data_IF_777122957577
#
_entry.id   IF_777122957577
#
_cell.length_a   1.000
_cell.length_b   1.000
_cell.length_c   1.000
_cell.angle_alpha   90.00
_cell.angle_beta   90.00
_cell.angle_gamma   90.00
#
_symmetry.space_group_name_H-M   'P 1'
#
loop_
_entity.id
_entity.type
_entity.pdbx_description
1 polymer ?
#
# COMPACT_ATOMS: atom_id res chain seq x y z
N UNK A 1 -8.52 -22.86 -0.64
CA UNK A 1 -6.94 -22.96 -0.11
C UNK A 1 -6.57 -21.51 -0.68
N UNK A 2 -5.96 -21.09 0.26
CA UNK A 2 -4.81 -20.00 -0.44
C UNK A 2 -3.60 -20.72 -0.76
N UNK A 3 -3.30 -20.28 -1.85
CA UNK A 3 -2.21 -20.64 -2.45
C UNK A 3 -0.77 -19.89 -2.48
N UNK A 4 0.10 -19.18 -2.12
CA UNK A 4 1.05 -18.01 -2.57
C UNK A 4 1.85 -19.01 -2.75
N UNK A 5 2.12 -18.45 -4.14
CA UNK A 5 3.33 -18.24 -5.18
C UNK A 5 4.23 -17.20 -5.44
N UNK A 6 4.79 -17.34 -4.70
CA UNK A 6 6.23 -16.82 -4.82
C UNK A 6 7.53 -17.39 -5.25
N UNK A 7 8.55 -17.73 -6.71
CA UNK A 7 9.87 -17.24 -6.44
C UNK A 7 10.19 -17.80 -8.23
N UNK A 8 11.14 -17.17 -8.44
CA UNK A 8 11.71 -17.20 -9.29
C UNK A 8 13.15 -18.39 -9.61
N UNK A 9 12.69 -19.50 -8.19
CA UNK A 9 13.80 -20.46 -7.62
C UNK A 9 12.66 -21.40 -7.23
N UNK A 10 12.65 -22.20 -8.10
CA UNK A 10 11.35 -23.68 -7.87
C UNK A 10 12.19 -24.59 -6.89
N UNK A 11 11.10 -25.02 -6.54
CA UNK A 11 11.37 -26.85 -5.79
C UNK A 11 12.55 -26.57 -4.23
N UNK A 12 12.05 -25.48 -3.61
CA UNK A 12 13.22 -25.19 -2.53
C UNK A 12 12.05 -25.24 -1.27
N UNK A 13 12.05 -25.65 -0.35
CA UNK A 13 12.02 -25.32 1.26
C UNK A 13 11.58 -24.10 1.17
N UNK A 14 10.64 -23.12 2.29
CA UNK A 14 10.85 -21.78 2.41
C UNK A 14 12.18 -21.66 3.26
N UNK A 15 12.05 -22.63 4.22
CA UNK A 15 13.05 -22.24 5.35
C UNK A 15 14.63 -22.34 4.33
N UNK A 16 14.80 -22.67 3.40
CA UNK A 16 16.06 -23.02 2.45
C UNK A 16 15.88 -21.82 1.81
N UNK A 17 15.16 -20.73 1.92
CA UNK A 17 14.93 -19.81 0.85
C UNK A 17 15.13 -18.49 1.46
N UNK A 18 14.60 -18.65 2.33
CA UNK A 18 14.30 -17.76 3.68
C UNK A 18 14.29 -18.20 4.99
N UNK A 19 15.57 -18.29 5.22
CA UNK A 19 15.69 -18.71 6.75
C UNK A 19 15.11 -18.40 7.92
N UNK A 20 14.99 -17.03 7.87
CA UNK A 20 14.70 -15.98 9.27
C UNK A 20 12.98 -16.12 9.44
N UNK A 21 12.02 -17.04 8.54
CA UNK A 21 11.23 -16.94 8.46
C UNK A 21 10.92 -18.58 9.30
N UNK A 22 10.73 -18.88 10.50
CA UNK A 22 10.17 -20.10 11.69
C UNK A 22 8.90 -20.50 11.17
N UNK A 23 8.41 -21.20 10.02
CA UNK A 23 7.16 -21.58 9.54
C UNK A 23 6.93 -22.99 10.38
N UNK A 24 5.72 -22.96 11.21
CA UNK A 24 5.19 -24.49 11.75
C UNK A 24 4.69 -25.63 11.13
N UNK A 25 4.95 -25.58 10.12
CA UNK A 25 4.31 -26.48 8.90
C UNK A 25 5.41 -26.07 7.37
N UNK A 26 5.82 -27.38 7.11
CA UNK A 26 6.83 -26.93 5.98
C UNK A 26 5.97 -26.81 4.65
N UNK A 27 6.45 -25.39 4.28
CA UNK A 27 6.35 -24.91 3.29
C UNK A 27 7.32 -25.15 2.05
N UNK A 28 6.40 -25.68 0.88
CA UNK A 28 7.07 -25.77 -0.74
C UNK A 28 6.99 -24.58 -1.18
N UNK A 29 8.28 -24.29 -2.27
CA UNK A 29 8.10 -23.01 -2.86
C UNK A 29 8.13 -23.99 -4.38
N UNK A 30 7.18 -23.71 -5.14
CA UNK A 30 7.09 -24.00 -6.34
C UNK A 30 7.24 -23.22 -7.61
N UNK A 31 7.45 -23.04 -9.10
CA UNK A 31 7.66 -22.60 -10.45
C UNK A 31 5.91 -21.91 -9.96
N UNK A 32 5.49 -20.87 -10.53
CA UNK A 32 4.34 -20.40 -11.15
C UNK A 32 3.33 -21.24 -11.82
N UNK A 33 4.19 -21.90 -12.79
CA UNK A 33 3.58 -23.16 -13.87
C UNK A 33 3.41 -24.25 -13.27
N UNK A 34 4.03 -24.73 -12.29
CA UNK A 34 3.86 -26.33 -11.35
C UNK A 34 2.95 -25.90 -10.53
N UNK A 35 2.00 -25.11 -10.20
CA UNK A 35 0.85 -25.00 -9.49
C UNK A 35 -0.74 -24.95 -10.14
N UNK A 36 -0.94 -25.64 -9.94
CA UNK A 36 -2.68 -25.34 -10.10
C UNK A 36 -3.33 -24.55 -8.96
N UNK A 37 -3.38 -22.89 -9.61
CA UNK A 37 -4.40 -22.32 -8.99
C UNK A 37 -5.52 -22.82 -8.25
N UNK A 38 -5.33 -22.25 -7.14
CA UNK A 38 -6.70 -22.57 -6.18
C UNK A 38 -7.57 -21.36 -6.84
N UNK A 39 -8.81 -20.91 -6.11
CA UNK A 39 -9.95 -20.03 -5.88
C UNK A 39 -9.51 -18.72 -6.24
N UNK A 40 -8.43 -18.00 -5.12
CA UNK A 40 -7.61 -17.33 -4.91
C UNK A 40 -6.28 -17.21 -5.28
N UNK A 41 -5.58 -15.87 -5.51
CA UNK A 41 -4.35 -15.80 -5.64
C UNK A 41 -3.23 -14.22 -5.19
N UNK A 42 -2.45 -14.51 -4.27
CA UNK A 42 -1.98 -13.12 -4.29
C UNK A 42 -0.07 -13.43 -5.01
N UNK A 43 -0.03 -12.63 -6.21
CA UNK A 43 0.98 -12.17 -7.05
C UNK A 43 1.62 -11.11 -6.65
N UNK A 44 3.29 -11.22 -6.22
CA UNK A 44 4.07 -10.19 -5.77
C UNK A 44 5.44 -10.17 -6.38
N UNK A 45 5.19 -10.29 -7.95
CA UNK A 45 6.23 -9.44 -8.89
C UNK A 45 6.60 -8.49 -8.74
N UNK A 46 7.33 -7.79 -9.23
CA UNK A 46 8.09 -7.19 -10.31
C UNK A 46 7.37 -6.48 -11.17
N UNK A 47 7.21 -5.32 -11.33
CA UNK A 47 6.27 -4.33 -12.04
C UNK A 47 7.03 -5.09 -13.68
N UNK A 48 5.78 -4.85 -14.23
CA UNK A 48 6.51 -4.87 -15.35
C UNK A 48 6.38 -6.56 -15.72
N UNK A 49 6.48 -7.60 -14.73
CA UNK A 49 6.61 -8.75 -14.81
C UNK A 49 5.41 -9.51 -14.42
N UNK A 50 4.67 -8.84 -13.64
CA UNK A 50 3.42 -9.65 -12.85
C UNK A 50 2.47 -8.99 -13.84
N UNK A 51 1.90 -8.49 -14.75
CA UNK A 51 0.95 -8.22 -15.73
C UNK A 51 0.70 -9.41 -16.66
N UNK A 52 1.92 -10.36 -17.22
CA UNK A 52 1.62 -11.43 -17.70
C UNK A 52 0.99 -12.58 -16.90
N UNK A 53 1.78 -12.78 -15.84
CA UNK A 53 1.24 -13.73 -14.89
C UNK A 53 -0.37 -13.81 -14.40
N UNK A 54 -0.42 -12.25 -13.95
CA UNK A 54 -1.75 -11.97 -13.53
C UNK A 54 -2.89 -11.98 -14.64
N UNK A 55 -2.52 -12.21 -15.88
CA UNK A 55 -3.68 -12.25 -17.19
C UNK A 55 -3.93 -13.51 -17.02
N UNK A 56 -2.75 -14.81 -17.30
CA UNK A 56 -3.00 -16.06 -17.18
C UNK A 56 -4.06 -16.53 -15.85
N UNK A 57 -3.55 -16.60 -15.04
CA UNK A 57 -4.70 -15.96 -13.52
C UNK A 57 -5.97 -15.95 -14.16
N UNK A 58 -6.39 -14.61 -14.15
CA UNK A 58 -7.63 -14.25 -14.55
C UNK A 58 -8.30 -15.03 -15.35
N UNK A 59 -7.93 -15.32 -16.32
CA UNK A 59 -8.25 -16.11 -17.77
C UNK A 59 -8.60 -17.40 -17.48
N UNK A 60 -8.02 -17.67 -16.55
CA UNK A 60 -8.46 -19.23 -16.12
C UNK A 60 -9.07 -19.13 -15.05
N UNK A 61 -9.76 -17.85 -14.47
CA UNK A 61 -10.76 -17.65 -13.44
C UNK A 61 -10.62 -18.05 -12.04
N UNK A 62 -9.32 -17.73 -11.54
CA UNK A 62 -8.77 -17.35 -10.46
C UNK A 62 -9.40 -16.07 -10.15
N UNK A 63 -9.30 -15.27 -9.24
CA UNK A 63 -9.42 -14.64 -8.25
C UNK A 63 -8.27 -13.99 -8.19
N UNK A 64 -8.04 -12.61 -8.31
CA UNK A 64 -6.16 -12.25 -8.18
C UNK A 64 -6.53 -10.94 -7.06
N UNK A 65 -5.41 -10.93 -5.80
CA UNK A 65 -4.49 -9.90 -5.47
C UNK A 65 -3.27 -9.23 -6.20
N UNK A 66 -2.81 -8.58 -7.05
CA UNK A 66 -1.96 -7.90 -7.69
C UNK A 66 -0.79 -7.14 -6.52
N UNK A 67 0.24 -7.45 -5.76
CA UNK A 67 0.71 -6.85 -4.92
C UNK A 67 1.81 -5.66 -5.92
N UNK A 68 1.57 -6.09 -6.86
CA UNK A 68 2.81 -5.42 -7.85
C UNK A 68 2.36 -3.92 -8.53
N UNK A 69 2.81 -3.16 -8.80
CA UNK A 69 2.00 -1.66 -9.48
C UNK A 69 1.57 -2.14 -10.70
N UNK A 70 1.23 -3.48 -11.36
CA UNK A 70 0.75 -2.96 -13.20
C UNK A 70 -0.25 -3.08 -12.79
N UNK A 71 -1.32 -3.15 -12.05
CA UNK A 71 -2.85 -2.60 -12.40
C UNK A 71 -3.04 -1.34 -11.44
N UNK A 72 -2.59 -0.56 -10.93
CA UNK A 72 -2.88 0.15 -9.84
C UNK A 72 -3.41 1.73 -10.40
N UNK A 73 -2.88 1.85 -11.50
CA UNK A 73 -3.18 3.39 -12.33
C UNK A 73 -4.44 3.13 -13.27
N UNK A 74 -5.10 4.01 -13.48
CA UNK A 74 -6.34 3.63 -14.55
C UNK A 74 -6.05 4.50 -15.74
N UNK A 75 -4.56 5.23 -15.83
CA UNK A 75 -4.69 5.88 -16.99
C UNK A 75 -3.17 4.94 -17.47
N UNK A 76 -3.83 4.22 -18.82
CA UNK A 76 -2.85 3.80 -19.09
C UNK A 76 -1.44 4.39 -19.57
N UNK A 77 -1.93 5.89 -19.77
CA UNK A 77 -0.56 6.58 -20.96
C UNK A 77 0.48 6.74 -19.77
N UNK A 78 0.81 6.79 -18.00
CA UNK A 78 0.84 7.13 -16.84
C UNK A 78 1.85 5.54 -17.07
N UNK A 79 1.65 4.59 -17.46
CA UNK A 79 2.48 3.64 -17.17
C UNK A 79 3.57 3.75 -18.22
N UNK A 80 3.59 4.18 -19.34
CA UNK A 80 5.09 4.60 -19.83
C UNK A 80 6.19 5.76 -19.27
N UNK A 81 5.44 6.53 -18.62
CA UNK A 81 6.00 7.75 -18.02
C UNK A 81 6.83 7.27 -17.18
N UNK A 82 5.80 6.86 -15.76
CA UNK A 82 6.32 6.10 -14.49
C UNK A 82 6.62 5.02 -14.28
N UNK A 83 6.30 3.61 -15.36
CA UNK A 83 7.29 2.82 -15.03
C UNK A 83 7.89 2.12 -16.22
N UNK A 84 8.50 3.23 -17.46
CA UNK A 84 9.03 2.44 -18.22
C UNK A 84 8.36 1.26 -19.15
N UNK A 85 7.24 1.11 -19.47
CA UNK A 85 6.67 -0.35 -19.91
C UNK A 85 5.72 0.29 -20.56
N UNK A 86 4.49 -0.40 -21.55
CA UNK A 86 3.04 -0.29 -22.45
C UNK A 86 2.63 -1.34 -21.65
N UNK A 87 1.23 -1.31 -21.10
CA UNK A 87 0.58 -2.07 -20.45
C UNK A 87 0.07 -2.78 -21.34
N UNK A 88 0.15 -4.44 -21.12
CA UNK A 88 -0.09 -5.62 -22.18
C UNK A 88 -1.85 -5.69 -22.12
N UNK A 89 -2.25 -5.63 -21.30
CA UNK A 89 -3.40 -5.78 -20.76
C UNK A 89 -4.51 -4.65 -20.12
N UNK A 90 -4.70 -3.69 -20.92
CA UNK A 90 -5.56 -2.16 -20.95
C UNK A 90 -6.90 -2.68 -20.27
N UNK A 91 -7.66 -3.68 -20.82
CA UNK A 91 -8.83 -4.60 -20.09
C UNK A 91 -8.83 -5.01 -18.80
N UNK A 92 -7.61 -5.73 -18.40
CA UNK A 92 -7.50 -6.02 -17.36
C UNK A 92 -7.15 -4.53 -16.26
N UNK A 93 -6.27 -3.41 -17.22
CA UNK A 93 -6.57 -2.19 -15.92
C UNK A 93 -7.53 -1.27 -15.67
N UNK A 94 -8.71 -1.38 -16.77
CA UNK A 94 -10.28 -1.09 -16.47
C UNK A 94 -10.73 -2.01 -15.67
N UNK A 95 -10.41 -3.18 -15.62
CA UNK A 95 -11.51 -3.82 -14.72
C UNK A 95 -11.14 -4.06 -13.52
N UNK A 96 -9.68 -3.71 -12.65
CA UNK A 96 -8.76 -3.58 -11.71
C UNK A 96 -9.53 -2.98 -10.75
N UNK A 97 -9.96 -3.29 -9.36
CA UNK A 97 -10.29 -2.96 -8.33
C UNK A 97 -9.40 -2.52 -7.49
N UNK A 98 -9.20 -1.20 -7.24
CA UNK A 98 -7.52 -0.50 -6.05
C UNK A 98 -8.01 -0.97 -4.79
N UNK A 99 -7.48 -1.29 -4.16
CA UNK A 99 -7.47 -2.62 -3.10
C UNK A 99 -7.42 -1.85 -1.83
N UNK A 100 -8.11 -0.85 -1.46
CA UNK A 100 -8.03 -0.13 -0.46
C UNK A 100 -9.76 -0.28 0.07
N UNK A 101 -10.04 -1.43 1.22
CA UNK A 101 -11.26 -1.29 1.80
C UNK A 101 -11.53 -0.14 2.71
N UNK A 102 -11.23 0.86 2.78
CA UNK A 102 -11.44 2.24 3.32
C UNK A 102 -12.44 2.73 2.39
N UNK A 103 -11.90 2.22 0.89
CA UNK A 103 -12.77 3.56 0.26
C UNK A 103 -13.90 2.18 -0.77
N UNK A 104 -13.37 0.96 -1.20
CA UNK A 104 -13.73 0.46 -2.11
C UNK A 104 -14.13 -0.67 -1.78
N UNK A 105 -14.43 -1.58 -0.45
CA UNK A 105 -14.64 -2.61 0.17
C UNK A 105 -15.80 -3.46 -0.53
N UNK A 106 -16.71 -2.85 -1.01
CA UNK A 106 -18.10 -3.36 -1.87
C UNK A 106 -17.58 -3.85 -3.16
N UNK A 107 -17.01 -2.62 -3.79
CA UNK A 107 -16.64 -2.96 -5.10
C UNK A 107 -15.26 -4.27 -5.00
N UNK A 108 -14.26 -4.25 -4.18
CA UNK A 108 -13.32 -5.63 -3.82
C UNK A 108 -14.09 -6.79 -3.48
N UNK A 109 -15.53 -7.42 -2.99
CA UNK A 109 -16.16 -8.02 -2.58
C UNK A 109 -16.47 -9.07 -3.74
N UNK A 110 -16.65 -8.05 -4.86
CA UNK A 110 -17.10 -8.52 -6.14
C UNK A 110 -15.65 -8.68 -7.54
N UNK A 111 -14.75 -8.05 -7.14
CA UNK A 111 -13.52 -7.66 -8.08
C UNK A 111 -13.46 -9.83 -8.24
N UNK A 112 -12.42 -9.77 -9.72
CA UNK A 112 -11.67 -10.46 -9.93
C UNK A 112 -10.35 -10.22 -9.87
N UNK A 113 -9.88 -9.12 -10.11
CA UNK A 113 -8.46 -8.57 -9.80
C UNK A 113 -8.83 -7.30 -9.30
N UNK A 114 -7.95 -7.68 -8.08
CA UNK A 114 -7.62 -6.43 -7.24
C UNK A 114 -6.09 -5.74 -6.89
N UNK A 115 -5.99 -4.63 -7.44
CA UNK A 115 -4.64 -3.95 -7.54
C UNK A 115 -4.40 -3.32 -6.00
N UNK A 116 -3.46 -4.56 -5.44
CA UNK A 116 -3.29 -3.69 -3.47
C UNK A 116 -1.62 -2.75 -3.64
N UNK A 117 -2.92 -1.46 -2.88
CA UNK A 117 -2.09 -0.29 -2.91
C UNK A 117 -0.28 -0.53 -2.73
N UNK A 118 0.53 0.59 -3.13
CA UNK A 118 1.91 0.83 -2.77
C UNK A 118 1.78 1.59 -1.02
N UNK A 119 2.46 1.14 -0.41
CA UNK A 119 3.09 1.46 1.30
C UNK A 119 3.14 2.95 1.23
N UNK A 120 3.73 3.78 0.52
CA UNK A 120 3.40 4.84 0.42
C UNK A 120 2.20 5.74 0.26
N UNK A 121 1.56 5.37 -0.91
CA UNK A 121 0.11 5.63 -1.02
C UNK A 121 -0.97 5.74 -0.17
N UNK A 122 -0.51 4.25 0.45
CA UNK A 122 -1.80 3.23 1.85
C UNK A 122 -1.55 4.54 2.92
N UNK A 123 -0.03 4.39 3.24
CA UNK A 123 -0.40 5.64 4.47
C UNK A 123 -0.88 7.16 4.05
N UNK A 124 -0.24 7.78 2.80
CA UNK A 124 -0.74 9.08 2.46
C UNK A 124 -2.24 9.22 2.57
N UNK A 125 -2.73 7.83 1.51
CA UNK A 125 -4.35 8.10 1.33
C UNK A 125 -5.02 8.12 2.61
N UNK A 126 -4.62 7.40 3.40
CA UNK A 126 -5.86 6.99 4.90
C UNK A 126 -5.35 8.26 6.15
N UNK A 127 -3.98 9.21 5.74
CA UNK A 127 -3.80 10.29 6.37
C UNK A 127 -5.06 11.32 5.57
N UNK A 128 -5.26 11.38 4.07
CA UNK A 128 -5.95 12.34 3.80
C UNK A 128 -7.45 12.16 3.43
N UNK A 129 -7.73 10.63 2.67
CA UNK A 129 -9.08 10.24 2.36
C UNK A 129 -10.17 10.89 3.07
N UNK A 130 -10.53 10.87 4.47
CA UNK A 130 -11.93 11.95 5.06
C UNK A 130 -12.09 13.04 4.43
N UNK A 131 -10.61 13.79 3.71
CA UNK A 131 -10.60 15.46 3.19
C UNK A 131 -10.71 15.25 1.41
N UNK A 132 -10.83 14.38 1.18
CA UNK A 132 -10.83 13.80 -0.23
C UNK A 132 -11.60 15.20 -0.79
N UNK A 133 -11.43 15.65 -2.16
CA UNK A 133 -12.09 16.48 -2.76
C UNK A 133 -12.10 17.87 -1.99
N UNK A 134 -11.70 18.20 -0.80
CA UNK A 134 -11.73 19.41 0.34
C UNK A 134 -10.53 20.15 0.51
N UNK A 135 -9.33 19.59 -0.22
CA UNK A 135 -8.16 19.69 -0.34
C UNK A 135 -7.36 19.91 -0.92
N UNK A 136 -6.66 21.15 -1.19
CA UNK A 136 -5.55 21.86 -2.23
C UNK A 136 -4.02 22.25 -1.68
N UNK A 137 -2.64 22.61 -2.25
CA UNK A 137 -1.49 22.70 -1.99
C UNK A 137 -1.51 21.36 -1.02
N UNK A 138 -1.49 20.19 -1.26
CA UNK A 138 -1.31 19.31 -0.55
C UNK A 138 0.80 18.77 -0.87
N UNK A 139 1.05 18.63 0.63
CA UNK A 139 2.26 18.19 0.61
C UNK A 139 2.91 17.17 1.24
N UNK A 140 3.42 16.33 0.93
CA UNK A 140 3.51 14.60 1.59
C UNK A 140 4.43 14.76 1.68
N UNK A 141 5.29 14.54 3.31
CA UNK A 141 6.48 14.40 3.59
C UNK A 141 6.80 12.71 4.01
N UNK A 142 7.30 11.87 3.34
CA UNK A 142 7.29 10.85 4.17
C UNK A 142 8.44 9.84 4.52
N UNK A 143 8.63 8.92 5.16
CA UNK A 143 9.75 8.04 5.69
C UNK A 143 9.14 6.89 6.14
N UNK A 144 10.05 5.93 5.31
CA UNK A 144 10.27 4.91 5.55
C UNK A 144 11.28 4.07 5.81
N UNK A 145 11.07 3.14 6.26
CA UNK A 145 12.50 1.82 6.69
C UNK A 145 12.77 1.70 5.21
N UNK A 146 14.03 0.87 5.78
CA UNK A 146 14.60 0.02 4.29
C UNK A 146 13.79 -1.01 3.84
N UNK A 147 12.99 -1.54 4.22
CA UNK A 147 12.68 -2.98 4.01
C UNK A 147 11.23 -2.08 2.64
N UNK A 148 11.42 -1.30 2.85
CA UNK A 148 10.37 -0.82 1.66
C UNK A 148 10.99 -1.12 0.45
N UNK A 149 12.39 -0.41 -0.03
CA UNK A 149 13.04 -0.66 -1.00
C UNK A 149 13.41 -1.62 -2.00
N UNK A 150 12.70 -2.88 -0.77
CA UNK A 150 12.69 -4.24 -1.72
C UNK A 150 13.88 -5.15 -0.85
N UNK A 151 13.89 -6.22 -1.85
CA UNK A 151 14.86 -7.32 -1.67
C UNK A 151 16.14 -7.34 -2.32
N UNK A 152 16.50 -5.96 -3.44
CA UNK A 152 17.44 -5.58 -4.36
C UNK A 152 18.59 -4.98 -3.66
N UNK A 153 20.09 -5.80 -3.47
CA UNK A 153 20.89 -5.18 -2.72
C UNK A 153 21.36 -4.34 -3.73
N UNK A 154 21.61 -2.52 -3.56
CA UNK A 154 21.70 -1.91 -4.05
C UNK A 154 22.31 -0.73 -2.87
N UNK A 155 23.80 0.18 -3.46
CA UNK A 155 24.56 0.84 -3.08
C UNK A 155 23.20 1.99 -1.34
N UNK A 156 22.79 2.53 -2.17
CA UNK A 156 21.56 2.92 -1.10
C UNK A 156 20.87 2.84 -0.38
N UNK A 157 20.75 0.83 -0.32
CA UNK A 157 20.11 0.41 1.15
C UNK A 157 21.13 -0.34 1.58
N UNK A 158 22.64 -0.08 1.35
CA UNK A 158 23.63 -1.01 2.19
C UNK A 158 23.49 -0.78 3.52
N UNK A 159 23.94 -1.25 4.40
CA UNK A 159 24.08 -0.87 5.84
C UNK A 159 24.97 0.26 6.57
N UNK A 160 25.99 0.38 5.90
CA UNK A 160 26.92 1.90 5.96
C UNK A 160 26.30 2.80 5.02
N UNK A 161 25.26 3.19 3.93
CA UNK A 161 25.13 4.18 3.60
C UNK A 161 23.86 4.39 4.37
N UNK A 162 23.21 3.04 4.91
CA UNK A 162 21.42 3.66 5.61
C UNK A 162 21.58 3.62 7.10
N UNK A 163 22.77 2.98 7.56
CA UNK A 163 22.82 3.73 9.42
C UNK A 163 23.38 5.26 9.36
N UNK A 164 22.24 5.85 10.89
CA UNK A 164 23.04 6.95 11.07
C UNK A 164 22.34 8.12 10.04
N UNK A 165 21.62 7.78 8.74
CA UNK A 165 21.30 8.62 7.77
C UNK A 165 20.11 8.65 7.51
N UNK A 166 19.14 9.58 7.10
CA UNK A 166 17.86 10.14 6.67
C UNK A 166 18.24 10.94 5.40
N UNK A 167 17.72 9.81 4.11
CA UNK A 167 17.85 10.51 2.82
C UNK A 167 16.79 10.60 2.15
N UNK A 168 16.04 11.82 1.56
CA UNK A 168 15.19 11.72 0.28
C UNK A 168 15.70 10.62 -0.79
N UNK A 169 14.67 10.53 -1.74
CA UNK A 169 15.14 9.81 -2.67
C UNK A 169 14.05 10.17 -4.16
N UNK A 170 13.88 10.23 -5.26
CA UNK A 170 13.05 10.18 -6.16
C UNK A 170 12.36 11.52 -6.35
N UNK A 171 12.86 12.59 -5.65
CA UNK A 171 11.96 14.25 -5.56
C UNK A 171 11.21 14.18 -6.86
N UNK A 172 10.07 14.16 -6.75
CA UNK A 172 8.88 14.54 -8.47
C UNK A 172 9.46 13.49 -8.99
N UNK A 173 9.86 12.11 -8.69
CA UNK A 173 9.84 11.21 -10.13
C UNK A 173 9.70 10.08 -9.48
N UNK A 174 8.98 9.87 -8.15
CA UNK A 174 8.29 8.84 -7.23
C UNK A 174 7.46 8.17 -7.94
N UNK A 175 7.33 6.86 -8.64
CA UNK A 175 6.11 6.41 -8.82
C UNK A 175 5.22 6.05 -8.32
N UNK A 176 5.13 6.53 -6.96
CA UNK A 176 3.94 6.40 -6.11
C UNK A 176 3.28 7.91 -6.43
N UNK A 177 3.68 8.72 -7.25
CA UNK A 177 3.13 9.75 -7.00
C UNK A 177 1.48 9.83 -8.00
N UNK A 178 1.24 9.47 -9.11
CA UNK A 178 0.58 9.47 -9.63
C UNK A 178 -0.80 8.39 -9.44
N UNK A 179 -0.36 7.82 -8.18
CA UNK A 179 -1.24 6.59 -7.40
C UNK A 179 -1.75 7.44 -6.22
N UNK A 180 -1.04 8.53 -5.72
CA UNK A 180 -1.57 9.13 -4.57
C UNK A 180 -2.46 10.62 -4.83
N UNK A 181 -2.34 10.44 -6.05
CA UNK A 181 -2.97 11.73 -7.19
C UNK A 181 -4.05 11.23 -7.54
N UNK A 182 -4.20 9.75 -8.23
CA UNK A 182 -5.61 9.51 -8.72
C UNK A 182 -6.52 9.02 -7.62
N UNK A 183 -6.13 8.87 -6.08
CA UNK A 183 -6.83 8.55 -4.93
C UNK A 183 -7.58 9.64 -4.43
N UNK A 184 -6.52 11.00 -4.47
CA UNK A 184 -6.96 11.66 -3.97
C UNK A 184 -7.62 12.71 -4.93
N UNK A 185 -7.94 13.21 -5.85
CA UNK A 185 -7.91 13.50 -6.98
C UNK A 185 -7.33 15.08 -7.21
N UNK A 186 -6.41 15.28 -6.76
CA UNK A 186 -5.77 16.31 -6.31
C UNK A 186 -4.11 16.23 -6.61
N UNK A 187 -3.73 17.17 -7.42
CA UNK A 187 -1.83 17.29 -7.44
C UNK A 187 -1.17 17.25 -6.19
N UNK A 188 0.00 16.59 -5.88
CA UNK A 188 0.84 16.22 -4.54
C UNK A 188 2.40 16.83 -4.75
N UNK A 189 2.96 17.46 -3.49
CA UNK A 189 4.47 17.72 -3.90
C UNK A 189 4.65 16.53 -2.70
N UNK A 190 5.10 15.39 -3.60
CA UNK A 190 5.42 14.46 -2.78
C UNK A 190 7.02 13.84 -2.58
N UNK A 191 7.48 13.67 -1.26
CA UNK A 191 8.95 13.36 -0.97
C UNK A 191 9.17 12.37 0.15
N UNK A 192 9.50 11.29 -0.88
CA UNK A 192 10.05 10.06 -0.34
C UNK A 192 11.30 10.12 0.68
N UNK A 193 11.20 9.62 1.81
CA UNK A 193 12.53 9.47 2.65
C UNK A 193 12.89 7.97 2.49
N UNK A 194 14.17 7.35 2.91
CA UNK A 194 14.60 5.94 4.09
C UNK A 194 15.07 6.94 4.90
N UNK A 195 14.92 5.82 6.31
CA UNK A 195 15.60 6.44 7.53
C UNK A 195 15.62 4.71 7.97
N UNK A 196 16.82 4.74 8.74
CA UNK A 196 17.58 3.51 9.13
C UNK A 196 16.90 2.86 9.97
N UNK A 197 15.75 2.46 9.93
CA UNK A 197 14.46 1.53 10.33
C UNK A 197 14.32 0.32 9.68
N UNK A 198 14.27 -1.06 10.00
CA UNK A 198 13.55 -1.78 9.16
C UNK A 198 12.20 -1.54 8.61
N UNK A 199 11.33 -1.56 9.65
CA UNK A 199 10.21 -1.44 9.19
C UNK A 199 9.59 -0.55 9.75
N UNK A 200 8.22 0.25 9.31
CA UNK A 200 7.53 1.36 9.62
C UNK A 200 7.65 2.03 8.57
N UNK A 201 6.44 2.82 8.33
CA UNK A 201 6.43 3.96 7.31
C UNK A 201 5.12 5.36 8.08
N UNK A 202 5.49 6.13 7.64
CA UNK A 202 5.39 7.50 8.46
C UNK A 202 5.31 8.75 7.43
N UNK A 203 3.53 9.05 6.70
CA UNK A 203 3.38 10.07 6.11
C UNK A 203 2.70 11.35 6.84
N UNK A 204 3.98 12.61 6.64
CA UNK A 204 3.13 13.81 7.25
C UNK A 204 3.05 14.41 5.62
N UNK A 205 1.42 14.51 6.05
CA UNK A 205 0.28 15.11 5.26
C UNK A 205 0.12 16.60 5.45
N UNK A 206 0.65 17.45 5.02
CA UNK A 206 -0.07 19.10 4.86
C UNK A 206 -0.60 19.19 3.84
N UNK A 207 -1.82 20.20 3.83
CA UNK A 207 -2.85 20.84 3.09
C UNK A 207 -3.60 21.62 3.61
N UNK A 208 -4.25 22.42 2.68
CA UNK A 208 -5.13 23.91 2.72
C UNK A 208 -6.71 23.21 2.23
N UNK A 209 -7.65 23.39 3.23
CA UNK A 209 -8.59 23.26 3.08
C UNK A 209 -9.66 24.45 2.43
N UNK A 210 -10.60 24.06 1.18
CA UNK A 210 -10.88 24.29 0.39
C UNK A 210 -12.15 25.00 0.61
N UNK A 211 -12.80 24.44 1.41
CA UNK A 211 -14.11 25.04 2.18
C UNK A 211 -14.03 25.86 2.96
N UNK A 212 -12.85 26.40 3.65
CA UNK A 212 -12.46 27.51 5.27
C UNK A 212 -12.12 26.58 6.39
N UNK A 213 -11.84 27.75 7.19
CA UNK A 213 -11.50 26.88 8.54
C UNK A 213 -12.22 25.95 9.05
N UNK A 214 -11.76 24.86 10.01
CA UNK A 214 -12.14 23.70 10.68
C UNK A 214 -11.53 23.47 12.12
N UNK A 215 -12.94 23.83 12.84
CA UNK A 215 -12.27 23.31 14.10
C UNK A 215 -11.58 22.25 14.55
N UNK A 216 -10.60 22.15 15.39
CA UNK A 216 -9.36 20.67 16.04
C UNK A 216 -10.41 19.87 16.05
N UNK A 217 -11.84 19.69 16.88
CA UNK A 217 -13.03 18.77 17.25
C UNK A 217 -13.44 18.01 16.31
N UNK A 218 -13.44 19.75 15.44
CA UNK A 218 -14.92 19.20 13.84
C UNK A 218 -13.87 18.19 13.50
N UNK A 219 -12.47 18.69 12.94
CA UNK A 219 -11.57 17.95 12.10
C UNK A 219 -11.36 16.54 12.50
N UNK A 220 -11.25 16.21 13.94
CA UNK A 220 -11.41 14.94 14.82
C UNK A 220 -12.25 14.36 14.35
N UNK A 221 -13.83 14.88 14.45
CA UNK A 221 -14.71 14.51 14.54
C UNK A 221 -14.84 13.37 13.17
N UNK A 222 -14.88 14.54 12.09
CA UNK A 222 -14.73 14.27 11.14
C UNK A 222 -14.03 12.69 10.38
N UNK A 223 -12.97 12.45 10.91
CA UNK A 223 -12.02 11.35 10.59
C UNK A 223 -12.42 10.17 11.45
N UNK A 224 -13.09 10.37 12.95
CA UNK A 224 -13.46 9.55 13.60
C UNK A 224 -15.07 8.74 12.79
N UNK A 225 -15.89 9.25 12.56
CA UNK A 225 -17.18 9.15 11.39
C UNK A 225 -16.53 8.51 10.47
N UNK A 226 -15.86 9.08 9.96
CA UNK A 226 -15.18 8.60 8.35
C UNK A 226 -14.68 6.76 8.95
N UNK A 227 -14.09 6.92 9.65
CA UNK A 227 -13.37 5.41 9.93
C UNK A 227 -13.94 4.47 11.25
N UNK A 228 -15.11 4.76 11.61
CA UNK A 228 -15.76 3.95 12.89
C UNK A 228 -16.30 2.78 11.94
N UNK A 229 -16.24 2.60 11.00
CA UNK A 229 -16.72 1.12 10.31
C UNK A 229 -15.31 0.59 9.49
N UNK A 230 -14.03 0.85 9.94
CA UNK A 230 -12.78 0.39 9.46
C UNK A 230 -12.28 -0.26 10.54
N UNK A 231 -11.69 -1.20 10.39
CA UNK A 231 -11.30 -1.98 11.37
C UNK A 231 -9.32 -2.05 11.92
N UNK A 232 -9.00 -1.20 10.92
CA UNK A 232 -7.42 -1.34 10.89
C UNK A 232 -7.07 0.37 10.71
N UNK A 233 -7.87 0.87 10.64
CA UNK A 233 -7.76 2.20 11.15
C UNK A 233 -8.08 3.11 12.33
N UNK A 234 -7.24 3.83 12.84
CA UNK A 234 -7.15 3.90 14.53
C UNK A 234 -7.44 5.34 14.61
N UNK A 235 -8.35 6.29 14.02
CA UNK A 235 -7.77 7.99 14.77
C UNK A 235 -7.57 8.44 16.68
N UNK A 236 -6.31 8.69 16.31
CA UNK A 236 -5.64 9.07 17.85
C UNK A 236 -4.99 10.20 18.34
N UNK A 237 -5.17 11.34 19.22
CA UNK A 237 -4.84 12.16 19.81
C UNK A 237 -3.78 12.96 19.44
N UNK A 238 -2.33 11.86 19.33
CA UNK A 238 -1.34 12.64 19.61
C UNK A 238 -0.66 12.24 18.01
N UNK A 239 0.37 12.76 17.68
CA UNK A 239 1.20 12.43 16.40
C UNK A 239 1.67 11.02 16.78
N UNK A 240 1.54 10.13 15.55
CA UNK A 240 1.81 8.42 16.13
C UNK A 240 2.99 8.19 15.80
N UNK A 241 4.19 7.57 16.13
CA UNK A 241 5.52 6.75 15.84
C UNK A 241 5.55 6.04 15.28
N UNK A 242 6.19 5.27 14.35
CA UNK A 242 6.18 4.41 13.29
C UNK A 242 6.03 2.83 14.00
N UNK A 243 6.53 2.41 15.09
CA UNK A 243 6.74 1.27 16.37
C UNK A 243 5.55 1.50 16.79
N UNK A 244 4.43 1.94 16.90
CA UNK A 244 2.85 1.75 17.20
C UNK A 244 2.27 0.94 16.56
N UNK A 245 2.70 0.77 15.60
CA UNK A 245 2.22 0.10 14.31
C UNK A 245 3.02 -0.88 13.42
N UNK A 246 3.98 -1.42 13.92
CA UNK A 246 5.31 -1.97 13.17
C UNK A 246 4.32 -3.62 13.93
N UNK A 247 4.66 -4.38 13.04
CA UNK A 247 4.05 -5.92 12.68
C UNK A 247 2.73 -6.50 13.04
N UNK A 248 2.37 -5.21 12.56
CA UNK A 248 0.25 -5.45 13.18
C UNK A 248 0.05 -4.56 11.65
N UNK A 249 -1.68 -5.24 11.08
CA UNK A 249 -2.43 -4.18 10.38
C UNK A 249 -2.78 -3.30 10.13
N UNK A 250 -3.00 -2.50 11.37
CA UNK A 250 -3.18 -1.01 11.92
C UNK A 250 -2.57 -0.36 10.76
N UNK A 251 -3.55 0.90 10.64
CA UNK A 251 -3.08 2.41 10.54
C UNK A 251 -3.29 3.17 12.03
N UNK A 252 -2.84 3.92 12.20
CA UNK A 252 -2.71 5.22 13.18
C UNK A 252 -2.87 6.44 12.42
N UNK A 253 -3.84 7.26 12.72
CA UNK A 253 -4.23 8.53 11.96
C UNK A 253 -4.32 9.55 13.12
N UNK A 254 -3.22 10.59 12.74
CA UNK A 254 -3.90 12.23 13.79
C UNK A 254 -3.83 13.31 12.70
N UNK A 255 -5.23 13.94 12.70
CA UNK A 255 -5.62 14.92 11.89
C UNK A 255 -4.83 16.11 13.22
N UNK A 256 -4.51 17.20 12.22
CA UNK A 256 -4.37 18.47 13.48
C UNK A 256 -4.46 20.14 12.47
N UNK A 257 -5.05 20.40 12.94
CA UNK A 257 -5.76 22.10 12.63
C UNK A 257 -3.98 23.05 12.83
N UNK A 258 -3.78 23.60 12.01
CA UNK A 258 -3.00 24.76 12.25
C UNK A 258 -3.93 26.08 13.21
N UNK A 259 -3.56 26.38 13.85
CA UNK A 259 -4.90 27.36 14.63
C UNK A 259 -4.71 28.91 13.88
N UNK A 260 -3.36 29.16 13.37
CA UNK A 260 -3.01 30.27 12.57
C UNK A 260 -3.67 30.59 11.55
N UNK A 261 -4.56 29.56 10.93
CA UNK A 261 -5.05 29.59 9.54
C UNK A 261 -5.22 28.56 8.12
N UNK A 262 -6.22 27.68 8.36
CA UNK A 262 -6.42 26.85 7.15
C UNK A 262 -5.94 25.83 6.71
N UNK A 263 -4.76 25.51 7.07
CA UNK A 263 -3.76 24.25 6.81
C UNK A 263 -4.45 23.08 8.03
N UNK A 264 -4.31 21.76 7.42
CA UNK A 264 -3.97 20.93 8.39
C UNK A 264 -3.16 20.11 8.16
N UNK A 265 -2.54 19.27 9.42
CA UNK A 265 -1.26 18.52 9.16
C UNK A 265 -1.58 17.16 9.50
N UNK A 266 -1.54 16.08 8.46
CA UNK A 266 -2.07 14.79 9.15
C UNK A 266 -0.77 13.55 9.20
N UNK A 267 -0.54 12.91 10.59
CA UNK A 267 0.23 11.80 10.76
C UNK A 267 -0.42 10.35 10.36
N UNK A 268 0.36 9.70 9.54
CA UNK A 268 -0.56 8.48 9.15
C UNK A 268 0.77 7.79 9.57
N UNK A 269 0.78 6.50 9.96
CA UNK A 269 1.97 5.74 10.49
C UNK A 269 1.09 4.52 10.13
N UNK A 270 1.93 3.04 9.63
CA UNK A 270 1.95 2.09 8.99
C UNK A 270 3.21 1.28 9.15
N UNK A 271 2.81 -0.29 9.36
CA UNK A 271 3.67 -0.98 8.91
C UNK A 271 3.87 -1.24 7.17
N UNK A 272 5.05 -0.89 6.66
CA UNK A 272 5.47 -0.86 5.55
C UNK A 272 5.26 -2.12 4.58
N UNK A 273 5.27 -3.58 5.22
CA UNK A 273 5.09 -5.10 5.02
C UNK A 273 3.97 -5.23 5.81
N UNK A 274 3.66 -4.63 6.68
CA UNK A 274 2.33 -5.12 6.98
C UNK A 274 1.00 -4.73 6.30
N UNK A 275 0.75 -3.49 6.62
CA UNK A 275 -0.78 -2.89 6.04
C UNK A 275 -0.34 -2.19 4.51
N UNK A 276 1.04 -1.90 4.56
CA UNK A 276 1.63 -1.07 3.49
C UNK A 276 2.05 -2.22 2.26
N UNK A 277 1.47 -3.82 2.28
CA UNK A 277 2.08 -4.39 1.25
C UNK A 277 0.93 -5.64 1.88
N UNK A 278 1.64 -6.70 2.41
CA UNK A 278 0.97 -8.33 2.63
C UNK A 278 -0.31 -8.29 3.33
N UNK A 279 0.00 -7.58 4.34
CA UNK A 279 -1.24 -7.45 5.31
C UNK A 279 -2.78 -6.83 4.45
N UNK A 280 -2.22 -5.99 3.78
CA UNK A 280 -3.44 -5.42 3.32
C UNK A 280 -3.87 -6.26 2.03
N UNK A 281 -3.33 -7.01 1.01
CA UNK A 281 -3.32 -8.09 0.11
C UNK A 281 -4.06 -8.63 1.00
N UNK A 282 -3.97 -9.64 2.06
CA UNK A 282 -4.55 -10.32 2.91
C UNK A 282 -6.27 -9.83 3.36
N UNK A 283 -5.71 -8.92 3.71
CA UNK A 283 -7.32 -8.06 4.05
C UNK A 283 -8.23 -8.04 2.56
N UNK A 284 -7.78 -7.55 1.68
CA UNK A 284 -8.49 -7.88 0.39
C UNK A 284 -8.50 -9.10 -0.20
N UNK A 285 -7.72 -10.34 0.02
CA UNK A 285 -7.98 -11.71 -0.24
C UNK A 285 -9.15 -12.22 0.78
N UNK A 286 -9.34 -12.31 2.38
CA UNK A 286 -10.54 -11.78 2.97
C UNK A 286 -11.95 -11.61 2.03
N UNK A 287 -11.74 -10.16 1.75
CA UNK A 287 -12.83 -9.51 1.33
C UNK A 287 -13.89 -10.26 0.02
N UNK A 288 -12.54 -10.56 -0.78
CA UNK A 288 -12.88 -11.48 -1.93
C UNK A 288 -13.46 -12.92 -1.58
N UNK A 289 -12.86 -13.55 -0.53
CA UNK A 289 -13.63 -14.61 -0.26
C UNK A 289 -14.86 -14.48 0.33
N UNK A 290 -15.50 -13.63 0.83
CA UNK A 290 -16.41 -13.49 1.32
C UNK A 290 -16.22 -13.72 2.75
N UNK A 291 -15.32 -13.43 3.45
CA UNK A 291 -14.78 -13.76 4.83
C UNK A 291 -14.61 -12.70 5.65
N UNK A 292 -14.51 -12.42 7.23
CA UNK A 292 -14.51 -11.59 7.93
C UNK A 292 -12.72 -10.55 7.34
N UNK A 293 -12.93 -9.43 7.30
CA UNK A 293 -11.39 -8.62 6.45
C UNK A 293 -10.52 -8.57 7.68
N UNK A 294 -10.73 -9.27 9.05
CA UNK A 294 -9.69 -8.92 10.04
C UNK A 294 -8.96 -10.31 10.43
N UNK A 295 -9.78 -11.21 9.63
CA UNK A 295 -9.35 -12.91 9.59
C UNK A 295 -7.81 -12.77 9.62
N UNK A 296 -6.64 -13.42 10.34
CA UNK A 296 -5.27 -13.38 10.54
C UNK A 296 -4.94 -12.40 10.69
N UNK A 297 -5.46 -11.38 11.03
CA UNK A 297 -4.86 -10.06 11.05
C UNK A 297 -4.79 -9.10 11.99
N UNK A 298 -5.05 -9.77 13.32
CA UNK A 298 -5.41 -9.47 14.36
C UNK A 298 -4.20 -9.95 15.11
#
# INVERSE_FOLDING_TARGET
TLLVVASVRPWRRLVDVAPQYRVTRELTVYASEAVDPGDFAAVAYPHAEAAPLVADLVDRGVRVVDISADHRLRDLASYPEWYGFTHPRPDLVAEAVYGLPERYRDAIRGARLVANPGCYPEASILGLLPLAGRIADVVIDAKSGVSGAGKTPTDSVHFSSVTESVAAYKVYAHRHTPEIEQELGVEVTFTPHLVPVDRGLLATCYARLTDGPMSGDALKQCYADFYAAHPFVEVVDTPPGMRAVQNTNYAQVCPVVDPRGGRVTVFSVIDNIGKGAAGQALQNLNLMAGRPEDEGLR
#
